data_IF_475051312844
#
_entry.id   IF_475051312844
#
_cell.length_a   1.000
_cell.length_b   1.000
_cell.length_c   1.000
_cell.angle_alpha   90.00
_cell.angle_beta   90.00
_cell.angle_gamma   90.00
#
_symmetry.space_group_name_H-M   'P 1'
#
loop_
_entity.id
_entity.type
_entity.pdbx_description
1 polymer ?
#
# COMPACT_ATOMS: atom_id res chain seq x y z
N UNK A 1 39.16 -22.37 43.65
CA UNK A 1 38.14 -22.34 43.65
C UNK A 1 36.88 -21.58 43.54
N UNK A 2 36.41 -21.22 45.12
CA UNK A 2 35.48 -20.12 44.78
C UNK A 2 35.74 -18.96 44.07
N UNK A 3 36.91 -17.69 44.12
CA UNK A 3 37.25 -16.87 43.86
C UNK A 3 37.11 -16.89 42.38
N UNK A 4 37.66 -18.19 41.60
CA UNK A 4 37.52 -18.19 40.21
C UNK A 4 35.98 -18.38 40.16
N UNK A 5 35.36 -18.95 40.63
CA UNK A 5 33.71 -19.28 40.02
C UNK A 5 32.99 -18.06 40.53
N UNK A 6 33.50 -16.84 41.37
CA UNK A 6 33.02 -15.84 41.61
C UNK A 6 33.36 -14.74 40.25
N UNK A 7 34.74 -15.13 40.01
CA UNK A 7 34.94 -14.21 38.54
C UNK A 7 33.92 -15.02 37.13
N UNK A 8 33.62 -16.03 37.42
CA UNK A 8 32.78 -16.41 36.17
C UNK A 8 32.19 -16.53 36.43
N UNK A 9 31.02 -16.20 37.40
CA UNK A 9 29.63 -15.65 37.92
C UNK A 9 29.32 -14.43 37.55
N UNK A 10 30.46 -13.62 38.38
CA UNK A 10 30.05 -11.81 37.86
C UNK A 10 30.42 -11.91 36.62
N UNK A 11 31.49 -12.37 35.72
CA UNK A 11 31.79 -12.07 34.06
C UNK A 11 30.07 -12.60 33.03
N UNK A 12 29.62 -13.73 33.56
CA UNK A 12 28.44 -14.07 32.97
C UNK A 12 27.09 -13.47 33.39
N UNK A 13 27.45 -12.83 34.43
CA UNK A 13 26.07 -12.00 34.94
C UNK A 13 25.71 -11.30 33.67
N UNK A 14 26.61 -10.66 33.03
CA UNK A 14 26.09 -9.59 32.09
C UNK A 14 25.38 -10.43 31.09
N UNK A 15 25.62 -11.54 30.47
CA UNK A 15 24.90 -12.26 29.49
C UNK A 15 23.56 -12.49 30.39
N UNK A 16 23.66 -12.93 31.15
CA UNK A 16 22.44 -13.19 31.99
C UNK A 16 21.25 -12.14 32.01
N UNK A 17 21.54 -11.14 32.29
CA UNK A 17 20.81 -9.92 32.33
C UNK A 17 20.40 -9.62 30.91
N UNK A 18 20.88 -9.74 29.85
CA UNK A 18 20.59 -9.73 28.16
C UNK A 18 19.50 -10.61 28.13
N UNK A 19 19.40 -12.04 28.73
CA UNK A 19 18.76 -13.25 28.70
C UNK A 19 17.70 -13.52 29.26
N UNK A 20 17.58 -12.76 30.85
CA UNK A 20 16.37 -12.51 31.53
C UNK A 20 15.36 -12.00 30.91
N UNK A 21 15.32 -10.92 29.91
CA UNK A 21 14.32 -10.49 29.83
C UNK A 21 13.79 -11.46 28.04
N UNK A 22 14.36 -11.92 27.53
CA UNK A 22 14.08 -12.76 26.40
C UNK A 22 13.48 -13.91 26.63
N UNK A 23 14.09 -15.07 27.17
CA UNK A 23 13.25 -16.57 27.94
C UNK A 23 12.25 -16.07 28.39
N UNK A 24 11.45 -15.42 29.32
CA UNK A 24 10.08 -15.37 29.77
C UNK A 24 9.24 -14.76 28.47
N UNK A 25 9.89 -14.08 27.55
CA UNK A 25 9.19 -13.61 26.39
C UNK A 25 8.46 -14.99 25.71
N UNK A 26 9.49 -15.74 25.09
CA UNK A 26 9.61 -16.94 24.45
C UNK A 26 8.83 -17.84 25.51
N UNK A 27 8.49 -17.95 26.41
CA UNK A 27 7.29 -18.97 27.27
C UNK A 27 6.16 -18.02 27.22
N UNK A 28 6.02 -16.68 27.28
CA UNK A 28 4.29 -16.24 27.08
C UNK A 28 4.38 -16.20 25.62
N UNK A 29 4.92 -16.26 24.42
CA UNK A 29 4.72 -16.59 23.38
C UNK A 29 4.23 -18.16 23.08
N UNK A 30 4.88 -19.36 23.16
CA UNK A 30 4.61 -20.39 23.46
C UNK A 30 3.00 -20.75 24.35
N UNK A 31 2.95 -19.78 25.90
CA UNK A 31 1.64 -20.17 26.28
C UNK A 31 0.16 -19.46 25.18
N UNK A 32 0.59 -18.39 24.40
CA UNK A 32 -0.40 -17.86 23.62
C UNK A 32 -0.56 -18.78 22.76
N UNK A 33 0.63 -19.05 21.97
CA UNK A 33 0.37 -19.74 20.57
C UNK A 33 -0.75 -21.82 21.31
N UNK A 34 -0.29 -21.86 22.05
CA UNK A 34 -0.77 -23.58 23.01
C UNK A 34 -2.66 -22.71 22.97
N UNK A 35 -2.67 -21.18 23.54
CA UNK A 35 -4.21 -20.86 23.68
C UNK A 35 -4.58 -20.68 22.09
N UNK A 36 -4.45 -20.12 21.41
CA UNK A 36 -5.01 -19.81 20.52
C UNK A 36 -5.19 -21.27 19.51
N UNK A 37 -4.38 -21.48 19.48
CA UNK A 37 -4.18 -23.41 18.98
C UNK A 37 -5.59 -24.49 19.38
N UNK A 38 -6.06 -24.02 20.45
CA UNK A 38 -6.90 -24.60 20.83
C UNK A 38 -8.63 -24.27 20.02
N UNK A 39 -8.57 -23.16 18.98
CA UNK A 39 -9.31 -22.60 18.46
C UNK A 39 -9.29 -23.28 17.26
N UNK A 40 -10.20 -24.12 16.81
CA UNK A 40 -10.32 -25.17 15.80
C UNK A 40 -9.78 -24.43 14.12
N UNK A 41 -10.75 -22.99 14.16
CA UNK A 41 -10.65 -22.18 12.81
C UNK A 41 -8.91 -21.87 12.72
N UNK A 42 -8.21 -21.33 13.56
CA UNK A 42 -6.76 -21.03 13.42
C UNK A 42 -5.81 -22.43 13.51
N UNK A 43 -6.47 -23.56 13.14
CA UNK A 43 -5.59 -24.88 12.98
C UNK A 43 -5.09 -25.18 11.40
N UNK A 44 -5.30 -24.18 11.09
CA UNK A 44 -5.60 -24.03 9.34
C UNK A 44 -4.36 -23.38 8.91
N UNK A 45 -3.68 -22.71 10.24
CA UNK A 45 -2.64 -21.42 9.50
C UNK A 45 -1.45 -22.57 10.05
N UNK A 46 -1.35 -23.69 10.64
CA UNK A 46 -0.26 -23.99 11.07
C UNK A 46 -0.70 -25.62 11.79
N UNK A 47 -0.86 -26.58 10.84
CA UNK A 47 -1.01 -27.91 11.92
C UNK A 47 0.02 -28.49 12.26
N UNK A 48 1.19 -28.45 12.61
CA UNK A 48 2.39 -28.61 12.70
C UNK A 48 2.64 -27.91 14.14
N UNK A 49 1.95 -27.43 14.45
CA UNK A 49 2.58 -26.05 15.30
C UNK A 49 2.63 -26.79 16.93
N UNK A 50 1.21 -27.86 17.14
CA UNK A 50 1.41 -28.93 18.26
C UNK A 50 2.86 -29.42 18.95
N UNK A 51 3.18 -30.16 17.62
CA UNK A 51 4.83 -30.41 17.29
C UNK A 51 6.03 -29.37 18.43
N UNK A 52 5.74 -28.61 17.31
CA UNK A 52 6.79 -27.28 18.06
C UNK A 52 7.01 -26.78 19.37
N UNK A 53 5.09 -26.80 20.16
CA UNK A 53 4.84 -26.01 21.51
C UNK A 53 5.19 -27.51 22.03
N UNK A 54 5.09 -29.01 21.71
CA UNK A 54 5.61 -30.01 22.44
C UNK A 54 6.89 -29.93 23.04
N UNK A 55 7.74 -29.95 21.99
CA UNK A 55 9.25 -29.78 21.70
C UNK A 55 9.42 -28.36 22.61
N UNK A 56 9.26 -27.27 22.65
CA UNK A 56 9.80 -26.37 23.91
C UNK A 56 9.23 -26.56 25.29
N UNK A 57 8.22 -27.22 25.28
CA UNK A 57 7.98 -27.44 26.47
C UNK A 57 8.87 -28.86 27.35
N UNK A 58 9.82 -29.22 26.81
CA UNK A 58 10.93 -29.91 27.51
C UNK A 58 11.80 -28.85 27.69
N UNK A 59 12.22 -27.82 27.74
CA UNK A 59 12.72 -26.52 27.82
C UNK A 59 12.43 -25.53 28.85
N UNK A 60 10.68 -25.83 28.99
CA UNK A 60 10.02 -25.04 29.84
C UNK A 60 10.89 -24.89 31.39
N UNK A 61 10.98 -26.00 31.71
CA UNK A 61 11.27 -26.29 33.54
C UNK A 61 12.57 -25.56 34.01
N UNK A 62 13.57 -25.59 33.00
CA UNK A 62 14.75 -24.93 32.71
C UNK A 62 14.98 -23.24 33.18
N UNK A 63 13.64 -22.93 31.91
CA UNK A 63 13.87 -21.59 31.55
C UNK A 63 12.51 -21.10 32.95
N UNK A 64 11.55 -21.86 33.59
CA UNK A 64 11.44 -20.96 35.08
C UNK A 64 12.10 -20.83 36.04
N UNK A 65 13.41 -21.14 35.78
CA UNK A 65 14.09 -20.85 37.15
C UNK A 65 14.65 -19.15 36.76
N UNK A 66 14.90 -18.54 35.67
CA UNK A 66 15.03 -17.34 35.68
C UNK A 66 14.20 -16.24 35.80
N UNK A 67 12.45 -16.94 35.94
CA UNK A 67 11.78 -16.32 36.38
C UNK A 67 11.47 -16.07 38.06
N UNK A 68 11.98 -16.86 38.68
CA UNK A 68 12.05 -16.86 40.20
C UNK A 68 12.82 -15.50 40.72
N UNK A 69 13.58 -15.22 39.77
CA UNK A 69 14.83 -14.30 40.70
C UNK A 69 13.42 -12.64 40.92
N UNK A 70 12.57 -12.40 40.10
CA UNK A 70 12.24 -11.02 39.54
C UNK A 70 11.02 -11.22 41.07
N UNK A 71 11.24 -12.27 42.07
CA UNK A 71 9.66 -11.95 42.77
C UNK A 71 10.36 -11.98 44.46
N UNK A 72 11.30 -11.29 44.68
CA UNK A 72 12.04 -11.36 46.17
C UNK A 72 11.91 -10.03 47.08
N UNK A 73 10.87 -9.59 47.65
CA UNK A 73 10.89 -8.33 48.04
C UNK A 73 10.23 -8.51 49.99
N UNK A 74 11.11 -9.07 50.89
CA UNK A 74 11.30 -9.23 51.92
C UNK A 74 12.39 -9.04 52.72
N UNK A 75 12.77 -8.52 54.08
CA UNK A 75 13.88 -8.50 54.80
C UNK A 75 14.35 -10.01 55.44
N UNK A 76 13.58 -10.67 55.88
CA UNK A 76 13.58 -12.54 56.03
C UNK A 76 14.08 -12.65 55.04
N UNK A 77 13.80 -12.53 53.41
CA UNK A 77 14.05 -13.24 52.38
C UNK A 77 15.71 -12.60 52.29
N UNK A 78 15.93 -11.49 52.47
CA UNK A 78 17.32 -11.08 52.28
C UNK A 78 18.64 -11.94 52.40
N UNK A 79 18.28 -12.63 53.73
CA UNK A 79 19.35 -13.42 54.17
C UNK A 79 19.47 -14.79 53.66
N UNK A 80 18.20 -15.71 53.19
CA UNK A 80 17.99 -16.48 52.39
C UNK A 80 18.71 -16.35 51.03
N UNK A 81 18.38 -15.28 50.62
CA UNK A 81 18.82 -14.98 48.98
C UNK A 81 20.16 -14.62 49.11
N UNK A 82 20.76 -14.05 49.93
CA UNK A 82 22.49 -14.31 50.25
C UNK A 82 23.28 -15.51 50.18
N UNK A 83 22.75 -16.32 51.15
CA UNK A 83 23.27 -18.11 51.61
C UNK A 83 22.32 -18.55 50.33
N UNK A 84 21.25 -18.27 49.23
CA UNK A 84 21.39 -19.38 48.16
C UNK A 84 22.55 -18.73 46.95
N UNK A 85 22.54 -17.13 46.87
CA UNK A 85 23.36 -16.67 46.26
C UNK A 85 25.08 -17.05 46.18
N UNK A 86 25.27 -17.21 47.49
CA UNK A 86 26.59 -18.17 47.72
C UNK A 86 26.74 -19.63 47.04
N UNK A 87 25.33 -20.05 47.21
CA UNK A 87 25.45 -21.90 46.41
C UNK A 87 25.37 -21.45 45.23
N UNK A 88 24.64 -20.48 44.81
CA UNK A 88 24.70 -20.26 43.45
C UNK A 88 26.12 -20.28 42.80
N UNK A 89 26.90 -19.43 43.27
CA UNK A 89 28.11 -18.89 42.80
C UNK A 89 29.30 -20.08 42.91
N UNK A 90 28.74 -20.95 44.09
CA UNK A 90 29.92 -21.83 44.66
C UNK A 90 30.09 -23.12 43.45
N UNK A 91 28.60 -23.11 42.92
CA UNK A 91 28.33 -24.53 41.82
C UNK A 91 28.21 -23.72 40.48
N UNK A 92 28.08 -22.80 39.92
CA UNK A 92 28.20 -21.57 38.96
C UNK A 92 26.61 -22.34 38.43
N UNK A 93 25.68 -22.65 39.20
CA UNK A 93 24.38 -22.72 38.88
C UNK A 93 24.04 -22.07 37.76
N UNK A 94 23.88 -20.81 37.81
CA UNK A 94 22.81 -19.74 36.66
C UNK A 94 23.86 -19.30 35.53
N UNK A 95 25.36 -19.91 35.16
CA UNK A 95 25.70 -19.95 34.09
C UNK A 95 25.50 -21.13 33.40
N UNK A 96 25.75 -22.25 34.31
CA UNK A 96 25.32 -23.45 33.72
C UNK A 96 23.90 -23.77 32.76
N UNK A 97 23.14 -23.45 34.00
CA UNK A 97 21.51 -23.23 33.62
C UNK A 97 21.40 -22.08 32.46
N UNK A 98 22.00 -20.84 32.28
CA UNK A 98 21.63 -20.39 31.08
C UNK A 98 22.87 -21.02 29.53
N UNK A 99 23.51 -21.62 29.90
CA UNK A 99 24.21 -21.84 28.40
C UNK A 99 23.76 -23.15 28.41
N UNK A 100 23.01 -24.38 29.64
CA UNK A 100 22.50 -25.30 28.85
C UNK A 100 20.88 -24.75 28.61
N UNK A 101 20.09 -23.75 28.42
CA UNK A 101 19.03 -23.50 27.55
C UNK A 101 19.01 -22.77 26.31
N UNK A 102 20.07 -21.87 26.39
CA UNK A 102 20.49 -21.42 24.82
C UNK A 102 21.13 -22.42 24.03
N UNK A 103 21.93 -23.75 24.50
CA UNK A 103 22.17 -24.59 23.93
C UNK A 103 21.03 -25.33 22.73
N UNK A 104 20.40 -25.52 23.97
CA UNK A 104 18.66 -26.13 23.61
C UNK A 104 17.95 -25.57 22.74
N UNK A 105 17.52 -23.96 23.03
CA UNK A 105 16.89 -23.11 22.02
C UNK A 105 17.80 -23.08 20.76
N UNK A 106 19.16 -23.13 20.91
CA UNK A 106 19.41 -23.10 19.67
C UNK A 106 19.56 -23.97 18.65
N UNK A 107 19.93 -25.16 18.84
CA UNK A 107 18.90 -26.50 18.24
C UNK A 107 17.28 -26.73 17.76
N UNK A 108 16.67 -25.38 18.52
CA UNK A 108 15.27 -25.10 18.08
C UNK A 108 14.37 -24.11 17.70
N UNK A 109 15.47 -23.45 16.70
CA UNK A 109 14.98 -22.15 16.41
C UNK A 109 14.00 -21.82 15.03
N UNK A 110 13.64 -23.14 14.63
CA UNK A 110 12.54 -23.30 13.59
C UNK A 110 11.49 -23.64 14.19
N UNK A 111 11.06 -24.88 15.17
CA UNK A 111 9.90 -24.25 16.50
C UNK A 111 9.64 -22.63 17.11
N UNK A 112 10.66 -22.18 17.30
CA UNK A 112 10.39 -20.50 17.72
C UNK A 112 10.17 -19.81 16.20
N UNK A 113 10.55 -19.62 15.13
CA UNK A 113 9.87 -19.64 14.37
C UNK A 113 8.47 -19.46 13.79
N UNK A 114 7.93 -20.95 14.25
CA UNK A 114 6.67 -21.00 13.31
C UNK A 114 5.72 -20.75 14.67
N UNK A 115 6.17 -20.19 15.53
CA UNK A 115 5.30 -19.14 16.74
C UNK A 115 5.60 -18.61 16.83
N UNK A 116 5.90 -17.73 16.11
CA UNK A 116 6.25 -15.99 15.88
C UNK A 116 5.29 -15.96 14.70
N UNK A 117 5.57 -16.85 13.69
CA UNK A 117 4.98 -16.52 12.47
C UNK A 117 3.29 -16.82 12.87
N UNK A 118 2.91 -18.13 13.73
CA UNK A 118 1.46 -18.58 13.86
C UNK A 118 0.61 -17.17 14.39
N UNK A 119 1.73 -16.62 15.85
CA UNK A 119 0.71 -15.62 16.58
C UNK A 119 0.84 -14.22 16.07
N UNK A 120 1.78 -13.70 15.21
CA UNK A 120 1.85 -12.81 14.41
C UNK A 120 0.82 -13.13 12.83
N UNK A 121 0.29 -14.10 12.61
CA UNK A 121 -0.42 -14.61 11.71
C UNK A 121 -1.92 -14.37 12.13
N UNK A 122 -2.04 -14.57 13.20
CA UNK A 122 -3.22 -14.45 14.01
C UNK A 122 -3.65 -13.00 14.43
N UNK A 123 -2.69 -12.20 15.02
CA UNK A 123 -2.32 -10.61 15.33
C UNK A 123 -2.82 -10.12 14.27
N UNK A 124 -1.97 -10.18 12.62
CA UNK A 124 -2.28 -9.82 11.26
C UNK A 124 -3.83 -9.96 10.89
N UNK A 125 -4.63 -11.03 11.23
CA UNK A 125 -6.12 -11.10 10.98
C UNK A 125 -7.07 -10.76 11.87
N UNK A 126 -6.91 -10.15 13.23
CA UNK A 126 -7.13 -9.67 14.19
C UNK A 126 -7.32 -7.81 13.53
N UNK A 127 -5.68 -7.78 13.26
CA UNK A 127 -5.81 -6.35 12.71
C UNK A 127 -7.22 -6.07 11.42
N UNK A 128 -7.08 -7.04 10.56
CA UNK A 128 -7.87 -7.07 9.22
C UNK A 128 -9.04 -7.14 9.80
N UNK A 129 -9.89 -7.75 10.95
CA UNK A 129 -11.12 -8.03 11.18
C UNK A 129 -11.15 -6.69 12.04
N UNK A 130 -10.66 -6.18 13.09
CA UNK A 130 -10.69 -4.89 13.27
C UNK A 130 -10.91 -3.87 12.68
N UNK A 131 -10.64 -3.58 11.34
CA UNK A 131 -9.95 -2.86 10.25
C UNK A 131 -12.01 -2.47 9.67
N UNK A 132 -12.04 -3.73 9.08
CA UNK A 132 -13.56 -3.70 8.47
C UNK A 132 -15.03 -3.69 9.51
N UNK A 133 -14.45 -4.14 11.10
CA UNK A 133 -15.40 -3.61 11.77
C UNK A 133 -15.59 -2.16 11.97
N UNK A 134 -14.45 -1.43 11.74
CA UNK A 134 -14.42 0.08 11.73
C UNK A 134 -14.93 0.75 10.36
N UNK A 135 -15.32 0.12 9.46
CA UNK A 135 -15.63 0.08 8.14
C UNK A 135 -17.10 0.59 7.85
N UNK A 136 -17.76 1.65 7.55
CA UNK A 136 -19.01 1.32 6.95
C UNK A 136 -19.44 0.31 5.65
N UNK A 137 -18.63 0.70 4.87
CA UNK A 137 -18.86 -0.27 3.87
C UNK A 137 -17.54 -0.92 3.19
N UNK A 138 -17.45 -1.80 2.83
CA UNK A 138 -16.50 -2.36 2.09
C UNK A 138 -17.40 -4.03 1.23
N UNK A 139 -16.19 -4.28 0.67
CA UNK A 139 -16.51 -5.88 0.06
C UNK A 139 -15.34 -6.92 0.07
N UNK A 140 -15.64 -8.50 0.10
CA UNK A 140 -14.30 -9.21 -0.25
C UNK A 140 -13.94 -9.10 -2.17
N UNK A 141 -13.02 -8.86 -2.55
CA UNK A 141 -12.76 -8.89 -3.96
C UNK A 141 -13.66 -9.99 -4.88
N UNK A 142 -13.84 -10.25 -5.78
CA UNK A 142 -14.04 -11.72 -6.55
C UNK A 142 -12.99 -11.14 -7.51
N UNK A 143 -11.75 -11.95 -7.19
CA UNK A 143 -10.82 -12.79 -8.06
C UNK A 143 -11.57 -13.31 -9.99
N UNK A 144 -10.90 -12.85 -10.86
CA UNK A 144 -11.45 -13.34 -12.28
C UNK A 144 -10.32 -13.69 -12.81
N UNK A 145 -10.72 -14.80 -13.85
CA UNK A 145 -9.84 -14.91 -14.94
C UNK A 145 -9.32 -14.29 -15.77
N UNK A 146 -10.18 -13.01 -16.16
CA UNK A 146 -10.11 -12.56 -17.41
C UNK A 146 -9.26 -11.39 -17.05
N UNK A 147 -7.42 -11.02 -17.43
CA UNK A 147 -7.15 -10.31 -17.28
C UNK A 147 -7.52 -8.36 -17.63
N UNK A 148 -7.81 -8.44 -18.49
CA UNK A 148 -8.68 -7.21 -19.18
C UNK A 148 -9.69 -6.78 -18.66
N UNK A 149 -10.31 -7.52 -17.33
CA UNK A 149 -11.64 -7.25 -17.17
C UNK A 149 -11.92 -6.32 -15.35
N UNK A 150 -12.22 -5.75 -15.60
CA UNK A 150 -12.52 -4.67 -13.55
C UNK A 150 -13.55 -4.20 -13.63
N UNK A 151 -14.17 -4.68 -12.38
CA UNK A 151 -15.36 -4.08 -11.98
C UNK A 151 -15.51 -3.30 -10.61
N UNK A 152 -15.59 -2.40 -10.21
CA UNK A 152 -15.77 -1.30 -8.78
C UNK A 152 -16.98 -0.71 -9.09
N UNK A 153 -17.77 -0.79 -8.08
CA UNK A 153 -18.77 -0.52 -7.39
C UNK A 153 -19.06 0.39 -5.86
N UNK A 154 -19.73 1.87 -6.08
CA UNK A 154 -19.33 2.46 -5.08
C UNK A 154 -17.82 2.48 -4.35
N UNK A 155 -16.88 2.51 -5.16
CA UNK A 155 -15.25 2.93 -4.56
C UNK A 155 -14.78 3.98 -4.18
N UNK A 156 -14.24 3.94 -3.11
CA UNK A 156 -13.94 5.09 -2.47
C UNK A 156 -12.64 4.98 -1.47
N UNK A 157 -12.00 5.98 -1.29
CA UNK A 157 -10.19 6.19 -0.93
C UNK A 157 -10.59 6.00 0.93
N UNK A 158 -9.92 5.15 1.46
CA UNK A 158 -10.18 5.04 2.86
C UNK A 158 -9.40 5.76 3.52
N UNK A 159 -8.55 6.67 2.89
CA UNK A 159 -8.16 7.72 3.91
C UNK A 159 -8.27 9.22 3.62
N UNK A 160 -10.02 9.29 2.63
CA UNK A 160 -10.31 10.71 2.34
C UNK A 160 -11.70 10.82 3.33
N UNK A 161 -11.63 11.66 3.86
CA UNK A 161 -12.71 11.71 4.83
C UNK A 161 -14.23 12.53 3.65
N UNK A 162 -15.33 11.73 3.41
CA UNK A 162 -16.51 12.17 3.13
C UNK A 162 -16.42 12.08 1.67
N UNK A 163 -15.04 10.95 1.45
CA UNK A 163 -14.79 10.36 0.31
C UNK A 163 -16.60 9.78 -0.74
N UNK A 164 -16.36 10.92 -1.94
CA UNK A 164 -17.48 10.21 -3.28
C UNK A 164 -17.19 9.20 -3.85
N UNK A 165 -17.92 8.10 -3.35
CA UNK A 165 -17.86 7.08 -4.08
C UNK A 165 -17.93 7.10 -5.70
N UNK A 166 -17.38 6.77 -6.42
CA UNK A 166 -17.17 6.42 -7.52
C UNK A 166 -17.73 4.66 -8.46
N UNK A 167 -17.69 4.66 -10.01
CA UNK A 167 -18.22 3.31 -9.95
C UNK A 167 -17.69 3.26 -11.61
N UNK A 168 -16.70 2.48 -11.47
CA UNK A 168 -15.81 1.91 -13.38
C UNK A 168 -16.32 0.88 -13.40
N UNK A 169 -16.65 0.11 -14.51
CA UNK A 169 -16.49 -0.93 -15.78
C UNK A 169 -15.42 -1.36 -16.60
N UNK A 170 -14.89 -2.78 -16.99
CA UNK A 170 -13.64 -1.95 -17.56
C UNK A 170 -13.74 -3.25 -17.97
N UNK A 171 -13.79 -3.38 -19.76
CA UNK A 171 -13.88 -4.70 -20.68
C UNK A 171 -12.74 -4.29 -21.53
N UNK A 172 -11.93 -4.54 -21.42
CA UNK A 172 -10.74 -4.66 -23.02
C UNK A 172 -9.93 -3.70 -22.64
N UNK A 173 -10.82 -2.34 -22.96
CA UNK A 173 -9.67 -1.17 -22.98
C UNK A 173 -9.86 -0.68 -21.45
N UNK A 174 -8.50 0.17 -22.14
CA UNK A 174 -7.86 0.97 -20.23
C UNK A 174 -8.56 1.87 -20.34
N UNK A 175 -8.22 2.84 -19.56
CA UNK A 175 -9.43 3.95 -18.59
C UNK A 175 -8.27 5.37 -18.88
N UNK A 176 -8.99 6.14 -19.53
CA UNK A 176 -8.22 7.95 -19.48
C UNK A 176 -9.20 8.67 -19.22
N UNK A 177 -8.56 9.84 -18.32
CA UNK A 177 -9.54 10.28 -17.14
C UNK A 177 -8.85 11.74 -17.65
N UNK A 178 -9.89 12.84 -18.14
CA UNK A 178 -9.55 13.83 -18.20
C UNK A 178 -10.40 14.60 -17.26
N UNK A 179 -10.25 16.03 -16.83
CA UNK A 179 -10.90 17.33 -16.26
C UNK A 179 -9.61 17.96 -15.61
N UNK A 180 -10.37 19.10 -15.37
CA UNK A 180 -9.38 20.44 -14.56
C UNK A 180 -8.80 19.70 -13.15
N UNK A 181 -7.76 20.99 -12.61
CA UNK A 181 -6.67 20.68 -11.66
C UNK A 181 -7.93 20.46 -10.46
N UNK A 182 -7.64 19.82 -9.49
CA UNK A 182 -8.42 19.56 -7.96
C UNK A 182 -10.03 18.88 -8.44
N UNK A 183 -10.20 18.43 -9.57
CA UNK A 183 -11.55 18.05 -9.65
C UNK A 183 -11.37 16.28 -9.32
N UNK A 184 -10.65 15.79 -8.63
CA UNK A 184 -10.16 14.28 -8.38
C UNK A 184 -9.96 13.22 -8.88
N UNK A 185 -9.58 13.45 -10.28
CA UNK A 185 -8.15 12.66 -11.04
C UNK A 185 -7.12 11.62 -10.10
N UNK A 186 -6.71 12.68 -9.78
CA UNK A 186 -5.76 11.33 -9.25
C UNK A 186 -6.27 10.74 -7.59
N UNK A 187 -7.13 11.40 -7.09
CA UNK A 187 -7.61 10.26 -5.80
C UNK A 187 -8.35 9.11 -6.35
N UNK A 188 -8.78 9.50 -7.65
CA UNK A 188 -9.78 8.40 -7.74
C UNK A 188 -8.74 7.23 -8.43
N UNK A 189 -7.72 7.83 -9.29
CA UNK A 189 -6.48 7.01 -9.61
C UNK A 189 -5.73 5.83 -7.87
N UNK A 190 -5.95 6.76 -6.89
CA UNK A 190 -4.90 5.92 -6.07
C UNK A 190 -6.23 5.76 -5.47
N UNK A 191 -7.62 6.17 -5.54
CA UNK A 191 -8.53 4.65 -4.95
C UNK A 191 -8.67 3.16 -5.73
N UNK A 192 -8.30 3.51 -7.51
CA UNK A 192 -8.32 1.88 -7.50
C UNK A 192 -7.01 1.40 -7.11
N UNK A 193 -5.85 1.73 -7.32
CA UNK A 193 -4.45 1.33 -7.02
C UNK A 193 -4.46 0.73 -5.44
N UNK A 194 -5.39 1.48 -4.35
CA UNK A 194 -5.47 1.36 -3.07
C UNK A 194 -6.17 0.08 -2.71
N UNK A 195 -7.48 -0.26 -3.27
CA UNK A 195 -8.24 -0.79 -3.32
C UNK A 195 -7.79 -2.32 -3.77
N UNK A 196 -7.08 -2.13 -5.40
CA UNK A 196 -6.59 -3.69 -6.18
C UNK A 196 -5.63 -4.07 -4.41
N UNK A 197 -4.78 -3.40 -4.08
CA UNK A 197 -3.90 -3.27 -3.23
C UNK A 197 -4.22 -4.11 -1.98
N UNK A 198 -5.00 -3.46 -1.82
CA UNK A 198 -5.95 -4.23 -0.15
C UNK A 198 -6.59 -5.39 -0.58
N UNK A 199 -7.41 -5.60 -1.55
CA UNK A 199 -7.95 -6.16 -2.09
C UNK A 199 -7.21 -7.80 -2.28
N UNK A 200 -6.12 -7.84 -2.60
CA UNK A 200 -4.81 -8.97 -3.18
C UNK A 200 -4.11 -9.13 -1.44
N UNK A 201 -3.68 -8.64 -1.24
CA UNK A 201 -3.25 -8.29 0.63
C UNK A 201 -3.73 -8.89 1.44
N UNK A 202 -5.08 -8.00 1.89
CA UNK A 202 -5.71 -8.19 3.08
C UNK A 202 -7.43 -8.61 3.03
N UNK A 203 -7.80 -9.42 1.58
CA UNK A 203 -8.92 -9.98 1.20
C UNK A 203 -9.82 -8.61 1.39
N UNK A 204 -9.75 -7.54 1.22
CA UNK A 204 -10.60 -6.26 1.84
C UNK A 204 -10.41 -5.10 0.54
N UNK A 205 -11.89 -4.50 -0.09
CA UNK A 205 -12.15 -3.55 -0.66
C UNK A 205 -12.83 -2.50 0.23
N UNK A 206 -12.71 -1.08 0.07
CA UNK A 206 -13.13 -0.23 0.11
C UNK A 206 -14.22 0.23 -1.15
N UNK A 207 -14.98 -1.11 -1.25
CA UNK A 207 -16.02 -0.41 -2.59
C UNK A 207 -17.42 -1.48 -1.99
N UNK A 208 -18.76 -1.23 -2.55
CA UNK A 208 -19.49 -2.38 -2.26
C UNK A 208 -19.35 -3.12 -3.12
N UNK A 209 -18.73 -3.32 -4.34
CA UNK A 209 -18.60 -4.53 -5.05
C UNK A 209 -17.44 -4.44 -5.50
N UNK A 210 -16.51 -4.81 -5.65
CA UNK A 210 -14.73 -4.82 -6.68
C UNK A 210 -14.89 -6.43 -7.24
N UNK A 211 -13.75 -6.39 -8.16
CA UNK A 211 -14.24 -7.60 -8.89
C UNK A 211 -12.99 -7.47 -10.43
N UNK A 212 -11.77 -8.47 -9.95
CA UNK A 212 -10.50 -8.18 -10.64
C UNK A 212 -9.61 -9.35 -11.38
N UNK A 213 -8.73 -9.71 -11.92
CA UNK A 213 -7.87 -10.79 -12.52
C UNK A 213 -6.78 -10.44 -10.80
N UNK A 214 -5.99 -11.56 -10.67
CA UNK A 214 -4.25 -11.08 -9.91
C UNK A 214 -3.74 -10.58 -10.74
N UNK A 215 -3.14 -9.27 -10.19
CA UNK A 215 -2.38 -8.34 -10.55
C UNK A 215 -1.09 -7.47 -10.08
N UNK A 216 -0.40 -7.36 -11.14
CA UNK A 216 0.92 -6.66 -10.30
C UNK A 216 0.69 -4.83 -10.67
N UNK A 217 1.02 -4.08 -9.37
CA UNK A 217 0.19 -2.78 -9.26
C UNK A 217 1.89 -1.75 -9.85
N UNK A 218 1.54 -0.94 -10.91
CA UNK A 218 2.92 -0.14 -10.90
C UNK A 218 2.22 1.49 -11.32
N UNK A 219 2.72 2.38 -10.39
CA UNK A 219 2.40 3.68 -10.70
C UNK A 219 3.42 4.47 -10.69
N UNK A 220 2.71 5.71 -11.40
CA UNK A 220 3.79 7.28 -11.71
C UNK A 220 3.01 7.81 -11.53
N UNK A 221 2.59 7.79 -10.42
CA UNK A 221 2.11 9.38 -9.43
C UNK A 221 2.77 10.50 -8.71
N UNK A 222 2.57 11.55 -8.85
CA UNK A 222 3.66 12.13 -8.38
C UNK A 222 3.10 12.92 -7.11
N UNK A 223 3.85 12.74 -5.98
CA UNK A 223 3.75 13.40 -4.22
C UNK A 223 4.13 14.67 -4.01
N UNK A 224 4.91 15.52 -5.01
CA UNK A 224 5.15 16.70 -4.41
C UNK A 224 5.18 17.56 -5.52
N UNK A 225 4.57 18.70 -5.56
CA UNK A 225 5.09 20.04 -6.47
C UNK A 225 5.62 20.73 -6.06
N UNK A 226 7.18 20.06 -5.73
CA UNK A 226 7.81 21.11 -5.59
C UNK A 226 9.24 21.63 -6.40
N UNK A 227 8.63 22.94 -7.15
CA UNK A 227 9.61 23.10 -8.17
C UNK A 227 10.37 23.31 -8.64
N UNK A 228 11.49 23.39 -7.58
CA UNK A 228 12.81 23.50 -7.07
C UNK A 228 14.02 22.64 -8.11
N UNK A 229 13.54 21.73 -8.44
CA UNK A 229 13.85 19.87 -8.96
C UNK A 229 13.82 19.39 -9.91
N UNK A 230 12.90 20.66 -11.17
CA UNK A 230 12.56 19.72 -12.17
C UNK A 230 12.86 18.35 -13.34
N UNK A 231 13.94 19.31 -13.29
CA UNK A 231 15.14 18.13 -14.41
C UNK A 231 15.35 16.93 -14.07
N UNK A 232 15.60 16.45 -12.90
CA UNK A 232 15.73 15.49 -11.71
C UNK A 232 14.37 14.43 -11.91
N UNK A 233 13.07 14.90 -11.74
CA UNK A 233 12.18 14.80 -11.66
C UNK A 233 11.49 14.35 -13.01
N UNK A 234 12.00 14.82 -13.93
CA UNK A 234 11.36 14.29 -15.31
C UNK A 234 12.36 12.88 -15.60
N UNK A 235 13.66 12.98 -15.45
CA UNK A 235 14.37 11.77 -15.83
C UNK A 235 14.16 10.49 -14.56
N UNK A 236 13.44 11.08 -13.03
CA UNK A 236 12.72 9.87 -12.98
C UNK A 236 11.66 9.28 -13.66
N UNK A 237 11.22 10.55 -13.83
CA UNK A 237 9.58 9.89 -14.60
C UNK A 237 9.34 9.21 -15.87
N UNK A 238 10.90 9.55 -16.62
CA UNK A 238 11.42 8.71 -17.69
C UNK A 238 11.88 7.24 -17.02
N UNK A 239 12.46 7.28 -16.44
CA UNK A 239 12.84 6.29 -15.91
C UNK A 239 11.93 5.25 -15.33
N UNK A 240 10.62 5.34 -14.46
CA UNK A 240 9.84 4.74 -13.94
C UNK A 240 8.55 4.19 -15.03
N UNK A 241 8.81 5.18 -16.04
CA UNK A 241 7.50 4.90 -17.31
C UNK A 241 8.42 3.66 -18.21
N UNK A 242 10.41 3.14 -18.40
CA UNK A 242 10.92 2.39 -19.02
C UNK A 242 10.61 1.39 -17.68
N UNK A 243 10.68 1.20 -16.78
CA UNK A 243 10.10 -0.19 -15.44
C UNK A 243 8.63 -0.49 -16.54
N UNK A 244 8.12 0.16 -16.53
CA UNK A 244 6.30 0.03 -16.61
C UNK A 244 6.62 -0.69 -18.01
N UNK A 245 7.36 -0.05 -18.89
CA UNK A 245 7.22 -0.38 -20.21
C UNK A 245 7.65 -2.12 -20.10
N UNK A 246 9.36 -2.03 -19.41
CA UNK A 246 9.78 -3.52 -19.15
C UNK A 246 9.17 -4.78 -18.40
N UNK A 247 7.94 -4.21 -17.85
CA UNK A 247 7.48 -5.52 -17.02
C UNK A 247 5.75 -5.44 -17.88
N UNK A 248 5.44 -4.45 -18.67
CA UNK A 248 4.31 -4.74 -19.57
C UNK A 248 5.04 -5.70 -20.39
N UNK A 249 5.87 -6.42 -20.63
CA UNK A 249 6.19 -7.24 -21.62
C UNK A 249 6.34 -8.95 -20.84
N UNK A 250 5.93 -8.59 -19.71
CA UNK A 250 6.63 -10.18 -18.29
C UNK A 250 5.17 -11.13 -18.71
N UNK A 251 4.20 -10.72 -19.17
CA UNK A 251 3.38 -11.48 -19.76
C UNK A 251 2.47 -12.37 -18.87
N UNK A 252 2.64 -11.25 -17.48
CA UNK A 252 1.73 -11.11 -16.27
C UNK A 252 0.59 -10.23 -16.68
N UNK A 253 -0.51 -10.11 -15.95
CA UNK A 253 -1.63 -9.09 -15.94
C UNK A 253 -0.90 -7.90 -15.12
N UNK A 254 -1.27 -6.80 -15.85
CA UNK A 254 -0.01 -5.79 -14.52
C UNK A 254 -1.03 -4.51 -14.66
N UNK A 255 -1.46 -3.97 -13.67
CA UNK A 255 -2.26 -2.39 -13.82
C UNK A 255 -1.59 -1.69 -13.39
N UNK A 256 -1.30 -0.27 -14.34
CA UNK A 256 -0.50 0.52 -14.54
C UNK A 256 -1.11 1.99 -14.37
N UNK A 257 -0.87 2.86 -13.03
CA UNK A 257 -1.56 3.70 -12.46
C UNK A 257 -0.72 5.14 -13.18
N UNK A 258 -1.12 6.17 -13.69
CA UNK A 258 -0.36 7.14 -14.57
C UNK A 258 -1.19 8.47 -14.17
N UNK A 259 -0.10 9.49 -13.90
CA UNK A 259 -1.04 11.26 -13.43
C UNK A 259 -0.14 12.22 -14.30
N UNK A 260 -0.63 12.16 -15.47
CA UNK A 260 -0.14 13.35 -16.38
C UNK A 260 1.18 13.58 -16.82
N UNK A 261 0.98 12.27 -17.18
CA UNK A 261 3.08 11.95 -18.05
C UNK A 261 3.80 13.25 -18.97
N UNK A 262 4.64 13.13 -18.56
CA UNK A 262 5.88 14.21 -19.21
C UNK A 262 5.29 15.23 -19.22
N UNK A 263 4.76 16.08 -18.08
CA UNK A 263 4.74 17.85 -17.76
C UNK A 263 5.67 18.60 -18.80
N UNK A 264 7.28 18.36 -18.14
CA UNK A 264 8.34 18.98 -18.07
C UNK A 264 8.73 19.18 -19.82
N UNK A 265 8.26 18.40 -20.79
CA UNK A 265 8.43 18.78 -22.07
C UNK A 265 7.43 19.45 -23.06
N UNK A 266 7.76 20.19 -24.19
CA UNK A 266 6.67 20.89 -24.93
C UNK A 266 5.99 19.83 -25.41
N UNK A 267 4.56 20.92 -25.69
CA UNK A 267 3.48 20.08 -25.84
C UNK A 267 3.49 19.27 -26.72
N UNK A 268 3.74 19.08 -28.11
CA UNK A 268 3.69 18.42 -29.24
C UNK A 268 4.61 17.26 -28.74
N UNK A 269 5.86 16.93 -27.97
CA UNK A 269 6.71 15.84 -27.51
C UNK A 269 6.07 15.12 -26.65
N UNK A 270 5.22 15.97 -25.57
CA UNK A 270 4.58 15.50 -24.82
C UNK A 270 3.71 14.20 -25.56
N UNK A 271 2.60 14.73 -25.58
CA UNK A 271 1.41 14.34 -26.39
C UNK A 271 1.84 13.29 -27.70
N UNK A 272 3.07 13.15 -28.44
CA UNK A 272 3.35 12.18 -29.32
C UNK A 272 4.28 11.25 -28.08
N UNK A 273 4.96 11.79 -27.18
CA UNK A 273 5.58 10.07 -26.60
C UNK A 273 4.27 9.61 -25.87
N UNK A 274 3.38 10.81 -25.08
CA UNK A 274 2.63 10.43 -24.16
C UNK A 274 1.28 8.81 -24.74
N UNK A 275 1.12 9.13 -26.22
CA UNK A 275 0.64 8.42 -26.98
C UNK A 275 0.97 7.19 -27.35
N UNK A 276 2.19 6.96 -28.13
CA UNK A 276 3.41 6.47 -27.60
C UNK A 276 3.57 5.22 -27.01
N UNK A 277 3.73 5.73 -25.74
CA UNK A 277 3.86 4.75 -24.10
C UNK A 277 2.45 4.54 -24.24
N UNK A 278 1.24 5.27 -24.01
CA UNK A 278 0.37 4.53 -23.14
C UNK A 278 -0.43 3.51 -24.57
N UNK A 279 -0.72 3.63 -25.57
CA UNK A 279 -0.82 2.80 -26.65
C UNK A 279 0.41 1.35 -26.05
N UNK A 280 1.39 1.70 -26.23
CA UNK A 280 2.44 0.11 -26.06
C UNK A 280 1.79 -0.40 -25.03
N UNK A 281 1.63 0.32 -23.38
CA UNK A 281 1.30 -0.75 -21.84
C UNK A 281 -0.02 -1.30 -22.17
N UNK A 282 -0.46 -0.51 -23.09
CA UNK A 282 -2.22 -1.44 -22.89
C UNK A 282 -2.25 -2.79 -23.86
N UNK A 283 -1.08 -3.07 -24.35
CA UNK A 283 -0.88 -4.41 -24.85
C UNK A 283 -0.85 -5.55 -23.58
N UNK A 284 -0.72 -6.95 -24.65
CA UNK A 284 -1.14 -7.94 -23.75
C UNK A 284 -2.23 -7.71 -22.69
N UNK A 285 -1.76 -8.38 -21.57
CA UNK A 285 -2.94 -8.44 -20.56
C UNK A 285 -3.04 -7.35 -19.73
N UNK A 286 -2.59 -6.52 -19.94
CA UNK A 286 -2.13 -5.09 -19.23
C UNK A 286 -3.69 -4.19 -18.90
N UNK A 287 -3.77 -3.41 -17.92
CA UNK A 287 -4.73 -2.75 -17.80
C UNK A 287 -4.23 -1.56 -17.54
N UNK A 288 -4.22 0.03 -18.22
CA UNK A 288 -3.92 1.57 -17.74
C UNK A 288 -5.10 2.07 -17.22
N UNK A 289 -4.46 3.15 -16.24
CA UNK A 289 -4.98 4.07 -15.70
C UNK A 289 -4.39 5.15 -15.65
N UNK A 290 -5.18 5.97 -16.47
CA UNK A 290 -3.97 7.98 -16.82
C UNK A 290 -5.17 8.75 -16.81
N UNK A 291 -4.33 9.73 -16.01
CA UNK A 291 -5.31 11.11 -16.18
C UNK A 291 -4.35 12.03 -16.76
N UNK A 292 -4.93 12.80 -17.77
CA UNK A 292 -4.23 14.00 -18.39
C UNK A 292 -5.30 15.05 -18.72
N UNK A 293 -4.79 16.13 -18.97
CA UNK A 293 -5.13 17.85 -19.27
C UNK A 293 -5.28 17.24 -20.58
N UNK A 294 -4.25 16.90 -21.62
CA UNK A 294 -4.78 16.69 -22.73
C UNK A 294 -6.03 16.41 -23.68
N UNK A 295 -6.39 17.14 -24.03
CA UNK A 295 -7.95 16.54 -24.78
C UNK A 295 -7.16 15.87 -26.12
N UNK A 296 -6.22 16.80 -26.61
CA UNK A 296 -5.78 15.79 -28.12
C UNK A 296 -5.56 14.42 -28.41
N UNK A 297 -4.57 14.28 -26.65
CA UNK A 297 -4.26 12.51 -26.49
C UNK A 297 -5.40 11.98 -26.10
N UNK A 298 -6.64 11.94 -25.41
CA UNK A 298 -7.52 11.53 -25.45
C UNK A 298 -8.46 11.28 -26.49
N UNK A 299 -8.31 12.04 -27.74
CA UNK A 299 -8.79 11.74 -28.84
C UNK A 299 -8.00 10.74 -29.59
N UNK A 300 -6.65 10.69 -29.41
CA UNK A 300 -5.79 10.19 -30.30
C UNK A 300 -5.72 9.02 -29.50
N UNK A 301 -6.31 8.32 -28.50
CA UNK A 301 -6.28 7.05 -27.68
C UNK A 301 -7.62 6.81 -27.36
N UNK A 302 -8.72 6.70 -28.63
CA UNK A 302 -10.04 7.13 -27.98
C UNK A 302 -10.53 5.47 -28.53
N UNK A 303 -9.35 4.68 -29.57
CA UNK A 303 -9.60 3.37 -29.86
C UNK A 303 -8.65 2.15 -28.91
N UNK A 304 -8.10 2.74 -28.23
CA UNK A 304 -7.15 1.49 -27.09
C UNK A 304 -8.41 1.93 -25.96
N UNK A 305 -8.68 3.42 -25.43
CA UNK A 305 -8.83 3.56 -23.94
C UNK A 305 -10.46 4.16 -23.95
N UNK A 306 -11.21 3.38 -22.81
CA UNK A 306 -12.14 4.57 -22.77
C UNK A 306 -12.38 5.95 -22.26
N UNK A 307 -13.24 6.85 -22.85
CA UNK A 307 -13.08 8.25 -21.89
C UNK A 307 -13.56 8.29 -20.92
N UNK A 308 -12.80 9.07 -19.47
CA UNK A 308 -13.74 9.35 -18.61
C UNK A 308 -13.44 10.93 -18.67
N UNK A 309 -14.58 11.16 -17.49
CA UNK A 309 -14.20 13.16 -16.76
C UNK A 309 -14.61 12.82 -15.71
N UNK A 310 -14.04 14.08 -14.93
CA UNK A 310 -14.53 15.20 -14.05
C UNK A 310 -14.39 16.07 -14.48
N UNK A 311 -15.88 17.29 -14.16
CA UNK A 311 -16.00 18.26 -14.41
C UNK A 311 -16.38 19.13 -13.25
N UNK A 312 -16.08 20.60 -13.26
CA UNK A 312 -16.79 21.53 -12.26
C UNK A 312 -17.87 21.79 -12.46
N UNK A 313 -19.07 21.80 -11.70
CA UNK A 313 -20.29 22.81 -11.69
C UNK A 313 -19.46 24.38 -11.34
N UNK A 314 -20.20 25.21 -12.02
CA UNK A 314 -19.92 26.68 -12.44
C UNK A 314 -21.86 27.57 -11.81
N UNK A 315 -21.39 28.12 -10.66
CA UNK A 315 -22.84 28.77 -10.12
C UNK A 315 -22.59 29.70 -10.06
N UNK A 316 -23.34 31.17 -9.99
CA UNK A 316 -23.11 32.18 -10.54
C UNK A 316 -21.78 33.22 -9.05
N UNK A 317 -21.53 32.54 -8.48
CA UNK A 317 -20.40 32.82 -7.52
C UNK A 317 -19.44 32.12 -7.19
N UNK A 318 -19.40 30.65 -7.22
CA UNK A 318 -18.36 29.56 -6.37
C UNK A 318 -18.29 28.60 -7.79
N UNK A 319 -17.30 27.85 -7.69
CA UNK A 319 -16.67 26.18 -8.85
C UNK A 319 -16.46 25.49 -7.56
N UNK A 320 -17.88 24.50 -7.88
CA UNK A 320 -17.56 23.50 -7.12
C UNK A 320 -17.71 22.37 -7.68
N UNK A 321 -17.42 20.94 -7.29
CA UNK A 321 -16.47 20.18 -7.71
C UNK A 321 -17.80 18.89 -7.28
N UNK A 322 -18.46 18.12 -8.14
CA UNK A 322 -18.90 17.01 -7.30
C UNK A 322 -18.75 16.04 -7.50
N UNK A 323 -16.87 16.03 -7.79
CA UNK A 323 -16.20 14.62 -7.58
C UNK A 323 -17.29 13.52 -8.11
N UNK A 324 -17.56 13.42 -9.01
CA UNK A 324 -17.98 12.17 -9.67
C UNK A 324 -17.78 11.78 -11.39
N UNK A 325 -17.40 10.53 -11.49
CA UNK A 325 -16.78 10.20 -12.75
C UNK A 325 -17.67 9.70 -13.57
N UNK A 326 -17.89 10.87 -14.70
CA UNK A 326 -18.52 10.54 -15.79
C UNK A 326 -18.06 10.22 -16.84
N UNK A 327 -18.98 9.17 -17.72
CA UNK A 327 -18.53 8.64 -19.18
C UNK A 327 -18.44 9.48 -20.55
N UNK A 328 -17.38 9.40 -20.92
CA UNK A 328 -17.32 10.00 -22.10
C UNK A 328 -15.90 11.22 -22.03
N UNK A 329 -16.02 12.04 -23.57
CA UNK A 329 -14.89 13.38 -23.47
C UNK A 329 -15.88 14.30 -22.45
N UNK A 330 -14.33 15.28 -22.13
CA UNK A 330 -15.06 16.28 -21.57
C UNK A 330 -15.07 17.43 -22.69
N UNK A 331 -16.46 18.09 -22.68
CA UNK A 331 -17.19 18.97 -23.60
C UNK A 331 -16.73 20.19 -22.84
N UNK A 332 -16.57 20.72 -21.86
CA UNK A 332 -16.79 21.94 -21.57
C UNK A 332 -15.30 22.84 -20.65
N UNK A 333 -14.83 23.49 -20.73
CA UNK A 333 -13.14 23.92 -19.90
C UNK A 333 -13.79 25.35 -19.40
N UNK A 334 -14.47 25.56 -18.16
CA UNK A 334 -15.18 26.37 -17.54
C UNK A 334 -14.30 27.77 -17.18
N UNK A 335 -12.96 27.89 -17.49
CA UNK A 335 -11.41 28.55 -17.21
C UNK A 335 -11.92 29.79 -17.58
N UNK A 336 -12.19 30.29 -18.79
CA UNK A 336 -12.98 31.65 -18.58
C UNK A 336 -13.77 32.52 -17.55
N UNK A 337 -15.02 30.93 -17.58
CA UNK A 337 -15.78 31.68 -16.59
C UNK A 337 -15.43 31.72 -15.22
N UNK A 338 -14.37 31.24 -14.20
CA UNK A 338 -13.71 31.60 -13.41
C UNK A 338 -13.06 33.08 -13.14
N UNK A 339 -12.53 33.42 -14.46
CA UNK A 339 -12.14 34.74 -14.56
C UNK A 339 -13.29 35.83 -14.50
N UNK A 340 -14.83 35.52 -14.75
CA UNK A 340 -15.64 36.16 -14.93
C UNK A 340 -16.24 36.36 -13.68
N UNK A 341 -15.94 34.83 -12.52
CA UNK A 341 -16.46 35.19 -11.28
C UNK A 341 -16.00 36.07 -10.66
N UNK A 342 -14.47 36.18 -11.09
CA UNK A 342 -13.41 36.84 -10.00
C UNK A 342 -12.97 38.54 -10.49
N UNK A 343 -14.39 39.00 -11.41
CA UNK A 343 -15.11 40.28 -11.44
C UNK A 343 -13.60 40.50 -12.64
N UNK A 344 -12.83 40.12 -13.44
CA UNK A 344 -12.01 40.70 -14.51
C UNK A 344 -13.04 41.43 -15.36
N UNK A 345 -12.37 42.36 -15.77
CA UNK A 345 -12.49 43.13 -16.72
C UNK A 345 -13.27 42.38 -18.16
N UNK A 346 -14.96 42.99 -18.62
CA UNK A 346 -15.83 42.13 -19.45
C UNK A 346 -15.20 42.40 -20.43
N UNK A 347 -14.67 42.99 -21.37
CA UNK A 347 -13.51 43.03 -22.41
C UNK A 347 -12.35 42.03 -22.35
N UNK A 348 -11.59 41.84 -21.38
CA UNK A 348 -10.61 40.67 -21.47
C UNK A 348 -11.32 39.60 -21.35
N UNK A 349 -12.95 39.15 -20.84
CA UNK A 349 -13.51 38.42 -20.64
C UNK A 349 -14.05 37.98 -22.18
N UNK A 350 -14.11 38.58 -22.92
CA UNK A 350 -14.96 38.66 -24.02
C UNK A 350 -14.20 38.34 -24.94
N UNK A 351 -12.79 38.80 -25.08
CA UNK A 351 -11.56 38.16 -25.94
C UNK A 351 -11.25 37.12 -25.84
N UNK A 352 -11.06 36.70 -24.49
CA UNK A 352 -10.83 35.53 -24.19
C UNK A 352 -12.03 34.64 -24.87
N UNK A 353 -13.11 35.12 -24.55
CA UNK A 353 -14.13 34.08 -24.91
C UNK A 353 -14.10 33.72 -26.54
N UNK A 354 -14.05 34.69 -27.36
CA UNK A 354 -13.87 34.78 -28.36
C UNK A 354 -12.70 34.07 -29.50
N UNK A 355 -11.45 34.21 -28.95
CA UNK A 355 -10.51 33.54 -28.88
C UNK A 355 -10.25 32.29 -28.79
N UNK A 356 -10.77 31.54 -27.66
CA UNK A 356 -11.14 30.01 -27.36
C UNK A 356 -12.35 29.73 -28.39
N UNK A 357 -12.95 30.24 -28.82
CA UNK A 357 -13.88 29.46 -30.13
C UNK A 357 -13.65 29.61 -31.18
N UNK A 358 -12.66 30.54 -31.40
CA UNK A 358 -11.86 30.77 -33.07
C UNK A 358 -10.62 29.03 -32.90
N UNK A 359 -10.06 29.04 -31.70
CA UNK A 359 -8.72 27.73 -31.98
C UNK A 359 -9.77 26.81 -31.75
N UNK A 360 -10.58 26.15 -31.26
CA UNK A 360 -11.14 25.19 -31.41
C UNK A 360 -12.30 25.05 -32.17
N UNK A 361 -12.35 26.14 -33.26
CA UNK A 361 -13.08 25.95 -34.19
C UNK A 361 -11.88 25.92 -35.34
N UNK A 362 -10.89 26.61 -35.60
CA UNK A 362 -9.70 25.96 -36.13
C UNK A 362 -9.02 24.22 -36.38
N UNK A 363 -9.05 23.78 -34.93
CA UNK A 363 -8.79 22.23 -34.64
C UNK A 363 -9.61 21.86 -35.30
N UNK A 364 -11.34 21.87 -35.42
CA UNK A 364 -12.11 21.29 -35.81
C UNK A 364 -11.92 21.45 -37.30
N UNK A 365 -11.43 22.32 -38.08
CA UNK A 365 -11.51 22.23 -39.44
C UNK A 365 -10.15 22.01 -39.92
N UNK A 366 -9.30 21.70 -39.22
CA UNK A 366 -7.72 20.96 -40.04
C UNK A 366 -7.49 20.26 -38.80
N UNK A 367 -7.54 18.99 -38.39
CA UNK A 367 -6.94 17.93 -38.30
C UNK A 367 -5.44 17.59 -38.61
N UNK A 368 -5.47 17.63 -39.63
CA UNK A 368 -4.12 16.99 -40.53
C UNK A 368 -2.76 18.01 -40.50
N UNK A 369 -2.95 19.32 -39.79
CA UNK A 369 -2.20 19.95 -39.62
C UNK A 369 -0.94 19.61 -39.01
N UNK A 370 -1.71 19.16 -37.67
CA UNK A 370 -0.82 18.31 -36.83
C UNK A 370 0.58 17.31 -36.83
N UNK A 371 -0.03 16.79 -37.81
CA UNK A 371 0.32 15.14 -38.37
C UNK A 371 0.99 15.24 -39.57
N UNK A 372 1.45 16.94 -40.07
CA UNK A 372 2.40 16.62 -41.45
C UNK A 372 3.96 17.71 -41.42
N UNK A 373 4.53 17.34 -39.60
CA UNK A 373 5.81 17.47 -39.46
C UNK A 373 5.72 16.51 -38.60
N UNK A 374 6.48 15.09 -39.18
CA UNK A 374 7.27 13.91 -39.48
C UNK A 374 8.36 14.20 -39.26
#
# INVERSE_FOLDING_TARGET
VFLINMGFHYWNKRNLVQYMGSIPQLLRLKNVANELFKIDSLKILNPDLQKSINILDNVHKRMMFFKLEARLQGDMQALFWGIFEIFKILFLIEPLLLFGVLKKLDTKRKEIEQLFDFVGEVDSLVSIASLREGLGSYCIPTIIKDPKRMVAKEIYHPLIADCISNSIHIEQKSILITGSNMSGKTSFIRSIGTNVLCGLTLNTCFAKYFSMPEMNIFSAIRISDDLMNDKSYYFEEVLTIKEMIDQSANGKPNLFLLDEIFKGTNTVERISAGKAVLSYLTKGENIVFVSTHDIELADLLNDEYELYHFSEKVNKKTVDFDYTLKNGRLRNRNAIRILEMNNYPDDLIQEAMELSKELDRDKLLRPDRFLKTC
#
